data_IF_454357237987
#
_entry.id   IF_454357237987
#
_cell.length_a   1.000
_cell.length_b   1.000
_cell.length_c   1.000
_cell.angle_alpha   90.00
_cell.angle_beta   90.00
_cell.angle_gamma   90.00
#
_symmetry.space_group_name_H-M   'P 1'
#
loop_
_entity.id
_entity.type
_entity.pdbx_description
1 polymer ?
#
# COMPACT_ATOMS: atom_id res chain seq x y z
N UNK A 1 -11.20 8.22 -3.41
CA UNK A 1 -11.46 6.99 -2.95
C UNK A 1 -12.99 6.54 -3.04
N UNK A 2 -13.93 7.54 -3.44
CA UNK A 2 -15.58 7.29 -3.83
C UNK A 2 -15.20 6.57 -4.88
N UNK A 3 -14.52 6.50 -6.05
CA UNK A 3 -14.73 6.12 -7.13
C UNK A 3 -14.12 4.88 -6.74
N UNK A 4 -14.29 4.15 -6.06
CA UNK A 4 -13.21 2.48 -5.51
C UNK A 4 -14.69 2.56 -5.18
N UNK A 5 -14.99 2.57 -3.80
CA UNK A 5 -15.92 2.28 -3.09
C UNK A 5 -16.89 3.46 -3.08
N UNK A 6 -18.64 3.35 -2.91
CA UNK A 6 -19.02 3.70 -3.86
C UNK A 6 -20.02 4.39 -2.55
N UNK A 7 -20.24 6.11 -2.24
CA UNK A 7 -20.54 6.73 -1.12
C UNK A 7 -22.35 6.14 -1.09
N UNK A 8 -23.19 7.30 -0.28
CA UNK A 8 -24.42 6.94 -0.29
C UNK A 8 -25.11 8.01 -0.27
N UNK A 9 -26.44 8.31 -1.16
CA UNK A 9 -26.46 9.47 -2.01
C UNK A 9 -27.56 10.16 0.09
N UNK A 10 -28.04 9.77 0.53
CA UNK A 10 -28.72 10.06 1.84
C UNK A 10 -27.83 10.56 2.58
N UNK A 11 -26.15 10.33 2.77
CA UNK A 11 -25.35 10.74 3.24
C UNK A 11 -24.57 11.58 2.84
N UNK A 12 -24.42 11.82 1.48
CA UNK A 12 -24.02 12.97 0.83
C UNK A 12 -24.90 14.08 0.80
N UNK A 13 -26.24 14.15 0.91
CA UNK A 13 -27.11 15.10 0.89
C UNK A 13 -27.22 16.00 2.74
N UNK A 14 -26.79 14.73 3.11
CA UNK A 14 -26.95 14.68 4.79
C UNK A 14 -25.82 15.86 5.30
N UNK A 15 -24.59 16.22 4.34
CA UNK A 15 -23.50 16.19 4.38
C UNK A 15 -22.75 16.41 5.89
N UNK A 16 -22.00 16.98 6.55
CA UNK A 16 -21.14 17.43 7.58
C UNK A 16 -22.45 18.48 8.91
N UNK A 17 -23.20 18.51 8.41
CA UNK A 17 -24.30 19.61 9.12
C UNK A 17 -25.57 18.94 9.68
N UNK A 18 -25.92 17.46 9.83
CA UNK A 18 -27.12 16.88 10.12
C UNK A 18 -28.29 17.32 9.93
N UNK A 19 -28.48 17.80 8.80
CA UNK A 19 -29.97 18.26 8.13
C UNK A 19 -31.26 17.00 8.21
N UNK A 20 -30.84 16.18 8.13
CA UNK A 20 -31.51 15.26 8.15
C UNK A 20 -31.48 14.01 9.41
N UNK A 21 -32.16 14.08 10.27
CA UNK A 21 -32.30 13.46 11.46
C UNK A 21 -32.49 11.68 11.20
N UNK A 22 -31.85 10.81 12.06
CA UNK A 22 -32.08 9.74 11.52
C UNK A 22 -30.79 9.23 10.27
N UNK A 23 -29.97 9.98 9.96
CA UNK A 23 -29.17 9.76 8.04
C UNK A 23 -27.92 9.84 9.35
N UNK A 24 -26.81 9.38 8.60
CA UNK A 24 -25.60 9.58 8.82
C UNK A 24 -24.88 10.69 8.15
N UNK A 25 -24.12 11.47 8.84
CA UNK A 25 -23.33 12.69 8.37
C UNK A 25 -22.30 11.81 7.10
N UNK A 26 -22.34 12.70 6.05
CA UNK A 26 -20.61 12.35 4.86
C UNK A 26 -19.60 12.50 6.05
N UNK A 27 -18.98 12.78 7.02
CA UNK A 27 -18.07 12.53 7.97
C UNK A 27 -18.18 11.49 8.60
N UNK A 28 -19.20 11.15 9.41
CA UNK A 28 -19.57 9.68 10.19
C UNK A 28 -19.25 8.91 9.30
N UNK A 29 -19.73 9.13 7.51
CA UNK A 29 -19.93 7.58 6.90
C UNK A 29 -18.63 7.68 6.41
N UNK A 30 -17.79 8.39 6.07
CA UNK A 30 -16.47 8.67 5.62
C UNK A 30 -15.17 8.16 6.31
N UNK A 31 -15.32 8.12 8.14
CA UNK A 31 -14.38 7.47 8.65
C UNK A 31 -14.57 6.12 9.13
N UNK A 32 -15.70 5.64 8.82
CA UNK A 32 -16.47 4.32 8.97
C UNK A 32 -15.47 3.32 7.85
N UNK A 33 -16.03 4.03 6.56
CA UNK A 33 -16.07 3.56 5.19
C UNK A 33 -14.49 3.20 4.89
N UNK A 34 -13.78 4.46 4.75
CA UNK A 34 -12.58 5.14 4.42
C UNK A 34 -11.74 4.58 5.64
N UNK A 35 -12.07 4.95 6.13
CA UNK A 35 -11.05 4.32 7.65
C UNK A 35 -10.70 6.27 7.91
N UNK A 36 -10.60 7.08 7.46
CA UNK A 36 -10.42 8.93 7.54
C UNK A 36 -11.65 9.71 6.87
N UNK A 37 -11.75 10.66 7.37
CA UNK A 37 -12.85 11.83 7.49
C UNK A 37 -12.90 12.33 6.08
N UNK A 38 -11.28 12.55 5.18
CA UNK A 38 -11.32 12.97 3.52
C UNK A 38 -10.97 11.69 3.04
N UNK A 39 -11.35 11.02 2.06
CA UNK A 39 -11.27 10.28 1.28
C UNK A 39 -10.79 10.23 0.07
N UNK A 40 -9.70 11.30 0.22
CA UNK A 40 -8.42 11.94 -1.00
C UNK A 40 -7.28 12.30 -0.43
N UNK A 41 -6.45 11.79 -1.11
CA UNK A 41 -4.61 12.44 -0.49
C UNK A 41 -4.75 13.25 -1.32
N UNK A 42 -3.37 13.99 -1.10
CA UNK A 42 -2.62 15.31 -1.20
C UNK A 42 -1.59 15.15 -1.73
N UNK A 43 -0.67 16.54 -2.36
CA UNK A 43 0.96 16.78 -2.66
C UNK A 43 0.89 14.90 -3.22
N UNK A 44 0.50 14.53 -4.10
CA UNK A 44 0.50 13.18 -5.34
C UNK A 44 1.69 13.50 -5.99
N UNK A 45 2.31 12.46 -5.94
CA UNK A 45 3.69 12.49 -6.55
C UNK A 45 3.53 10.75 -7.68
N UNK A 46 3.75 10.66 -8.62
CA UNK A 46 3.55 9.36 -9.23
C UNK A 46 4.76 9.23 -10.37
N UNK A 47 5.24 8.04 -10.19
CA UNK A 47 5.82 7.55 -11.33
C UNK A 47 5.65 6.19 -11.75
N UNK A 48 6.42 5.89 -13.33
CA UNK A 48 6.10 4.69 -13.87
C UNK A 48 7.37 4.29 -14.27
N UNK A 49 8.15 3.33 -13.39
CA UNK A 49 9.13 2.79 -13.66
C UNK A 49 9.42 1.35 -15.08
N UNK A 50 8.50 1.09 -15.05
CA UNK A 50 8.07 -0.18 -15.92
C UNK A 50 6.84 0.06 -16.63
N UNK A 51 6.46 -0.66 -17.72
CA UNK A 51 5.49 -0.85 -18.47
C UNK A 51 4.39 -1.44 -17.30
N UNK A 52 4.47 -2.18 -16.35
CA UNK A 52 3.96 -3.04 -15.64
C UNK A 52 3.67 -2.78 -14.22
N UNK A 53 4.58 -1.39 -13.39
CA UNK A 53 5.09 -0.61 -12.34
C UNK A 53 4.48 0.67 -12.12
N UNK A 54 3.62 0.73 -10.86
CA UNK A 54 3.35 2.18 -10.66
C UNK A 54 3.76 2.91 -9.34
N UNK A 55 4.68 3.43 -9.27
CA UNK A 55 4.68 4.12 -7.48
C UNK A 55 3.98 5.28 -7.45
N UNK A 56 3.27 5.47 -6.70
CA UNK A 56 2.14 6.04 -6.31
C UNK A 56 2.26 7.21 -4.30
N UNK A 57 2.79 8.33 -4.54
CA UNK A 57 2.83 9.09 -3.23
C UNK A 57 1.65 9.71 -3.07
N UNK A 58 1.44 9.86 -2.12
CA UNK A 58 0.40 10.79 -1.30
C UNK A 58 0.37 11.28 -0.01
N UNK A 59 0.12 12.54 0.21
CA UNK A 59 -0.44 12.19 1.80
C UNK A 59 -1.81 12.75 1.87
N UNK A 60 -2.52 11.67 3.52
CA UNK A 60 -3.24 11.96 3.77
C UNK A 60 -3.63 12.28 5.14
N UNK A 61 -5.17 13.03 6.06
CA UNK A 61 -4.71 13.54 7.27
C UNK A 61 -4.57 12.55 8.01
N UNK A 62 -3.75 12.11 9.27
CA UNK A 62 -3.52 11.57 10.50
C UNK A 62 -3.48 10.18 9.94
N UNK A 63 -3.90 9.50 9.34
CA UNK A 63 -4.04 7.87 9.01
C UNK A 63 -3.97 7.88 7.76
N UNK A 64 -3.88 6.62 7.42
CA UNK A 64 -3.63 6.13 5.87
C UNK A 64 -5.03 5.72 5.62
N UNK A 65 -5.47 5.34 4.68
CA UNK A 65 -6.32 4.70 3.83
C UNK A 65 -6.86 2.99 4.95
N UNK A 66 -7.92 2.96 5.13
CA UNK A 66 -8.65 1.80 5.55
C UNK A 66 -7.91 0.68 4.93
N UNK A 67 -7.32 -0.33 5.23
CA UNK A 67 -7.28 -1.94 4.58
C UNK A 67 -8.03 -2.24 3.60
N UNK A 68 -9.44 -1.97 4.14
CA UNK A 68 -10.93 -2.37 2.90
C UNK A 68 -10.49 -1.47 1.49
N UNK A 69 -10.38 -0.12 1.98
CA UNK A 69 -9.99 1.05 0.30
C UNK A 69 -8.89 0.23 -0.38
N UNK A 70 -7.85 0.00 0.05
CA UNK A 70 -6.23 -0.44 -0.36
C UNK A 70 -6.68 -1.94 -1.35
N UNK A 71 -7.36 -2.95 -0.39
CA UNK A 71 -7.90 -3.70 -0.97
C UNK A 71 -8.72 -3.78 -2.41
N UNK A 72 -9.90 -2.91 -1.80
CA UNK A 72 -10.68 -2.49 -3.41
C UNK A 72 -10.39 -1.91 -4.59
N UNK A 73 -9.12 -1.02 -3.67
CA UNK A 73 -8.48 -0.65 -5.21
C UNK A 73 -7.59 -1.89 -5.76
N UNK A 74 -7.05 -2.90 -5.22
CA UNK A 74 -6.47 -3.98 -5.65
C UNK A 74 -7.33 -4.66 -6.72
N UNK A 75 -8.47 -5.37 -6.37
CA UNK A 75 -9.73 -5.80 -6.68
C UNK A 75 -10.07 -4.50 -8.10
N UNK A 76 -10.66 -3.61 -7.81
CA UNK A 76 -10.87 -2.70 -9.28
C UNK A 76 -9.67 -2.67 -10.66
N UNK A 77 -8.67 -2.21 -9.84
CA UNK A 77 -7.73 -2.39 -10.89
C UNK A 77 -7.07 -3.42 -11.35
N UNK A 78 -7.62 -4.71 -10.71
CA UNK A 78 -6.62 -6.19 -11.16
C UNK A 78 -5.47 -5.95 -10.83
N UNK A 79 -4.47 -5.20 -9.67
CA UNK A 79 -3.22 -5.36 -9.47
C UNK A 79 -2.67 -5.85 -7.89
N UNK A 80 -1.90 -5.87 -7.81
CA UNK A 80 -0.92 -5.96 -6.61
C UNK A 80 -0.43 -4.31 -5.98
N UNK A 81 -0.94 -4.40 -5.09
CA UNK A 81 -0.76 -2.84 -4.21
C UNK A 81 0.14 -3.30 -2.82
N UNK A 82 0.99 -2.79 -3.13
CA UNK A 82 2.18 -2.46 -1.73
C UNK A 82 2.34 -1.36 -1.22
N UNK A 83 1.85 -1.84 0.18
CA UNK A 83 1.09 -0.06 0.75
C UNK A 83 2.40 0.14 2.19
N UNK A 84 3.33 1.19 1.79
CA UNK A 84 4.05 1.59 3.35
C UNK A 84 3.00 2.92 3.58
N UNK A 85 2.99 2.87 4.75
CA UNK A 85 2.70 4.50 5.28
C UNK A 85 3.66 4.34 6.68
N UNK A 86 3.83 5.74 6.63
CA UNK A 86 4.26 6.35 7.99
C UNK A 86 3.36 8.03 8.39
N UNK A 87 3.40 7.95 9.52
CA UNK A 87 2.80 8.97 10.40
C UNK A 87 4.07 9.82 11.38
N UNK A 88 5.06 10.55 11.58
CA UNK A 88 6.16 10.55 12.24
C UNK A 88 5.57 11.19 14.16
N UNK A 89 4.64 11.73 13.46
CA UNK A 89 4.24 12.88 15.15
C UNK A 89 3.70 11.61 15.98
N UNK A 90 2.40 11.05 15.64
CA UNK A 90 2.09 9.80 16.21
C UNK A 90 2.61 8.04 16.57
N UNK A 91 4.13 8.50 15.28
CA UNK A 91 4.51 7.09 15.20
C UNK A 91 4.28 5.90 14.58
N UNK A 92 3.21 6.25 13.94
CA UNK A 92 2.05 5.10 12.98
C UNK A 92 2.84 4.97 11.88
N UNK A 93 3.63 3.56 11.37
CA UNK A 93 4.48 3.31 10.42
C UNK A 93 3.78 1.49 10.40
N UNK A 94 3.81 1.28 8.99
CA UNK A 94 3.26 0.24 8.66
C UNK A 94 3.77 -0.49 6.97
N UNK A 95 3.57 -1.84 7.19
CA UNK A 95 3.75 -2.51 5.84
C UNK A 95 2.50 -3.17 5.34
N UNK A 96 1.50 -3.17 4.38
CA UNK A 96 0.85 -4.28 3.68
C UNK A 96 0.90 -4.42 2.27
N UNK A 97 0.46 -5.65 2.19
CA UNK A 97 0.55 -5.87 1.12
C UNK A 97 -1.42 -6.29 0.49
N UNK A 98 -1.64 -6.13 -0.98
CA UNK A 98 -3.32 -6.30 -0.91
C UNK A 98 -3.06 -7.15 -2.63
N UNK A 99 -3.73 -8.00 -2.78
CA UNK A 99 -3.52 -8.78 -4.24
C UNK A 99 -5.16 -9.81 -4.55
N UNK A 100 -5.84 -9.00 -5.46
CA UNK A 100 -7.10 -9.12 -5.92
C UNK A 100 -8.55 -9.14 -5.12
N UNK A 101 -8.25 -8.10 -4.18
CA UNK A 101 -9.26 -7.87 -2.93
C UNK A 101 -8.27 -7.83 -1.43
N UNK A 102 -7.84 -9.16 -1.71
CA UNK A 102 -7.46 -9.60 -0.63
C UNK A 102 -6.50 -9.04 0.54
N UNK A 103 -6.09 -9.41 1.14
CA UNK A 103 -4.81 -9.31 2.54
C UNK A 103 -3.84 -10.45 2.64
N UNK A 104 -2.71 -10.00 1.65
CA UNK A 104 -1.50 -11.38 1.39
C UNK A 104 -0.55 -11.19 2.30
N UNK A 105 -0.05 -9.98 2.49
CA UNK A 105 0.96 -9.93 3.89
C UNK A 105 0.84 -8.53 4.49
N UNK A 106 1.93 -8.48 5.65
CA UNK A 106 1.77 -6.98 6.04
C UNK A 106 2.11 -7.46 7.54
N UNK A 107 2.95 -6.46 8.09
CA UNK A 107 2.83 -6.14 9.77
C UNK A 107 2.54 -5.43 10.45
N UNK A 108 1.25 -5.73 10.65
CA UNK A 108 0.54 -4.44 11.46
C UNK A 108 1.43 -3.53 12.52
N UNK A 109 1.58 -2.40 12.21
CA UNK A 109 2.97 -1.41 12.90
C UNK A 109 2.68 -2.08 14.43
N UNK A 110 3.70 -2.97 14.75
CA UNK A 110 4.42 -3.08 16.38
C UNK A 110 5.58 -1.72 16.01
N UNK A 111 4.72 -1.05 17.20
CA UNK A 111 5.88 0.14 17.71
C UNK A 111 7.35 -0.61 17.65
N UNK A 112 8.01 -0.75 16.74
CA UNK A 112 9.71 -0.78 16.46
C UNK A 112 10.20 -0.92 15.11
N UNK A 113 10.63 0.08 14.64
CA UNK A 113 11.85 0.14 13.86
C UNK A 113 11.58 -0.79 12.63
N UNK A 114 11.30 -0.50 11.11
CA UNK A 114 12.15 -1.06 10.53
C UNK A 114 12.48 0.31 9.06
N UNK A 115 13.58 0.27 8.68
CA UNK A 115 13.96 1.32 7.48
C UNK A 115 13.35 0.63 6.28
N UNK A 116 13.16 1.16 5.08
CA UNK A 116 13.35 0.36 3.39
C UNK A 116 14.21 -0.44 3.21
N UNK A 117 14.23 -1.30 3.92
CA UNK A 117 15.08 -2.37 3.22
C UNK A 117 14.80 -2.82 1.78
N UNK A 118 15.56 -2.40 0.38
CA UNK A 118 15.12 -2.33 -0.90
C UNK A 118 14.77 -4.04 -1.49
N UNK A 119 13.84 -4.16 -1.73
CA UNK A 119 13.49 -6.02 -2.40
C UNK A 119 13.95 -5.68 -3.07
N UNK A 120 15.12 -6.47 -3.44
CA UNK A 120 15.74 -7.23 -4.68
C UNK A 120 14.89 -8.15 -5.22
N UNK A 121 14.47 -7.87 -6.09
CA UNK A 121 13.90 -9.23 -6.73
C UNK A 121 15.09 -10.47 -7.33
N UNK A 122 15.13 -11.27 -7.29
CA UNK A 122 16.25 -12.44 -8.15
C UNK A 122 15.43 -13.43 -8.95
N UNK A 123 15.78 -12.42 -10.12
CA UNK A 123 15.02 -13.55 -11.08
C UNK A 123 16.34 -14.88 -11.64
N UNK A 124 15.90 -15.56 -11.28
CA UNK A 124 16.23 -16.70 -11.16
C UNK A 124 16.15 -17.45 -12.60
N UNK A 125 17.37 -17.16 -13.40
CA UNK A 125 17.66 -18.21 -14.93
C UNK A 125 18.05 -18.97 -14.50
N UNK A 126 17.31 -20.57 -14.27
CA UNK A 126 17.61 -21.78 -13.60
C UNK A 126 18.32 -22.52 -15.20
N UNK A 127 19.04 -22.21 -15.48
CA UNK A 127 19.22 -23.75 -16.34
C UNK A 127 21.25 -23.95 -16.20
N UNK A 128 20.82 -25.27 -15.34
CA UNK A 128 22.10 -25.89 -14.54
C UNK A 128 23.06 -26.34 -15.63
N UNK A 129 24.20 -26.63 -15.25
CA UNK A 129 25.29 -27.84 -15.74
C UNK A 129 26.39 -27.87 -14.18
N UNK A 130 26.48 -29.00 -13.64
CA UNK A 130 27.37 -29.22 -12.57
C UNK A 130 28.86 -29.47 -12.43
N UNK A 131 29.17 -29.22 -11.25
CA UNK A 131 30.36 -29.19 -11.21
C UNK A 131 31.62 -29.43 -11.89
N UNK A 132 32.56 -28.68 -11.41
CA UNK A 132 33.89 -28.88 -11.52
C UNK A 132 34.57 -28.51 -10.64
N UNK A 133 35.90 -28.71 -9.86
CA UNK A 133 36.35 -28.66 -9.23
C UNK A 133 37.61 -27.82 -9.50
N UNK A 134 38.02 -27.26 -9.28
CA UNK A 134 39.53 -26.25 -9.57
C UNK A 134 40.43 -26.85 -8.46
N UNK A 135 41.11 -27.44 -8.89
CA UNK A 135 42.42 -27.96 -8.27
C UNK A 135 43.61 -27.31 -8.21
N UNK A 136 43.99 -27.21 -7.17
CA UNK A 136 45.01 -26.56 -6.23
C UNK A 136 46.23 -26.73 -7.47
N UNK A 137 46.83 -25.53 -7.73
CA UNK A 137 48.52 -25.72 -8.17
C UNK A 137 49.20 -24.24 -7.67
N UNK A 138 50.13 -24.74 -7.38
CA UNK A 138 51.17 -23.55 -6.35
C UNK A 138 52.60 -23.40 -7.40
N UNK A 139 53.02 -22.14 -7.46
CA UNK A 139 54.58 -22.28 -7.62
C UNK A 139 54.96 -21.85 -9.14
N UNK A 140 55.03 -21.23 -10.08
CA UNK A 140 56.76 -21.01 -9.48
C UNK A 140 57.13 -20.00 -10.63
N UNK A 141 58.31 -19.12 -9.78
CA UNK A 141 58.81 -17.73 -10.20
C UNK A 141 59.72 -17.93 -11.70
N UNK A 142 59.18 -16.71 -12.45
CA UNK A 142 60.40 -16.82 -13.59
C UNK A 142 60.22 -15.04 -13.48
#
# INVERSE_FOLDING_TARGET
MLAVIPTRLAAELNGSGGLMSGVSTTTSLYCRQYGMEWPAGHNVNWQRHTPNSLTLQMDTPWLPPSGEVVGEISAVFDCEVRHSYSEPVSGLSGYDCYDGGEHVDGHKGAVGTSQPGQVLYLVSDELALPAQEAVSYREVRG
#
